data_IF_283136093187
#
_entry.id   IF_283136093187
#
_cell.length_a   1.000
_cell.length_b   1.000
_cell.length_c   1.000
_cell.angle_alpha   90.00
_cell.angle_beta   90.00
_cell.angle_gamma   90.00
#
_symmetry.space_group_name_H-M   'P 1'
#
loop_
_entity.id
_entity.type
_entity.pdbx_description
1 polymer ?
#
# COMPACT_ATOMS: atom_id res chain seq x y z
N UNK A 1 15.09 -5.53 3.02
CA UNK A 1 14.00 -4.34 3.28
C UNK A 1 13.45 -4.47 4.95
N UNK A 2 13.30 -3.63 5.50
CA UNK A 2 12.75 -3.11 6.73
C UNK A 2 12.66 -1.84 7.22
N UNK A 3 11.71 -1.30 7.71
CA UNK A 3 11.24 -0.14 8.60
C UNK A 3 10.87 -0.29 9.79
N UNK A 4 11.31 0.89 10.66
CA UNK A 4 10.97 1.33 11.95
C UNK A 4 10.16 1.40 12.72
N UNK A 5 9.75 0.80 13.49
CA UNK A 5 8.54 1.31 14.20
C UNK A 5 8.75 2.73 15.52
N UNK A 6 7.32 3.25 15.69
CA UNK A 6 8.01 4.70 16.72
C UNK A 6 8.32 4.31 17.83
N UNK A 7 8.74 3.46 18.43
CA UNK A 7 9.55 3.22 20.01
C UNK A 7 10.71 3.19 19.49
N UNK A 8 11.16 3.11 18.30
CA UNK A 8 12.84 3.12 18.18
C UNK A 8 13.24 2.04 18.60
N UNK A 9 12.90 1.12 18.88
CA UNK A 9 13.57 -0.13 19.47
C UNK A 9 13.04 -1.73 18.52
N UNK A 10 12.28 -1.80 17.80
CA UNK A 10 11.72 -2.55 17.31
C UNK A 10 11.58 -2.15 15.66
N UNK A 11 12.12 -2.90 14.60
CA UNK A 11 12.35 -3.25 13.16
C UNK A 11 11.51 -4.29 12.53
N UNK A 12 10.65 -4.38 11.58
CA UNK A 12 9.93 -5.08 11.13
C UNK A 12 10.84 -5.08 9.69
N UNK A 13 10.79 -6.41 9.16
CA UNK A 13 11.70 -6.61 8.41
C UNK A 13 11.45 -7.73 7.45
N UNK A 14 12.16 -7.98 6.15
CA UNK A 14 11.52 -9.10 5.55
C UNK A 14 12.71 -10.21 5.58
N UNK A 15 12.23 -11.58 5.76
CA UNK A 15 13.54 -12.47 5.63
C UNK A 15 12.56 -13.54 3.89
N UNK A 16 14.18 -13.75 3.34
CA UNK A 16 13.93 -14.41 2.50
C UNK A 16 13.81 -16.20 3.14
N UNK A 17 12.84 -16.64 2.43
CA UNK A 17 12.90 -18.36 1.95
C UNK A 17 14.27 -18.71 1.91
N UNK A 18 15.03 -19.81 2.28
CA UNK A 18 16.46 -19.96 2.25
C UNK A 18 16.95 -20.72 0.91
N UNK A 19 15.88 -21.48 0.42
CA UNK A 19 15.83 -22.45 -0.82
C UNK A 19 15.53 -21.89 -1.79
N UNK A 20 14.17 -20.70 -2.13
CA UNK A 20 13.71 -20.25 -3.00
C UNK A 20 14.03 -18.98 -2.86
N UNK A 21 14.81 -18.04 -2.09
CA UNK A 21 15.24 -16.70 -2.12
C UNK A 21 13.98 -15.66 -2.25
N UNK A 22 12.40 -16.26 -1.90
CA UNK A 22 11.45 -15.30 -2.33
C UNK A 22 11.30 -15.03 -0.82
N UNK A 23 10.79 -13.50 -0.90
CA UNK A 23 10.40 -12.33 0.18
C UNK A 23 9.07 -12.43 0.49
N UNK A 24 8.82 -14.11 1.40
CA UNK A 24 7.68 -14.43 2.20
C UNK A 24 7.62 -14.57 3.51
N UNK A 25 8.22 -13.55 4.24
CA UNK A 25 8.34 -13.80 5.59
C UNK A 25 8.33 -12.10 6.17
N UNK A 26 7.66 -12.09 6.84
CA UNK A 26 7.22 -10.58 7.63
C UNK A 26 7.66 -10.74 9.33
N UNK A 27 8.98 -10.67 9.73
CA UNK A 27 8.90 -10.32 11.29
C UNK A 27 9.06 -9.37 12.02
N UNK A 28 8.88 -8.97 13.26
CA UNK A 28 9.12 -8.46 14.34
C UNK A 28 10.50 -8.45 14.88
N UNK A 29 11.86 -7.80 15.08
CA UNK A 29 12.67 -7.88 15.92
C UNK A 29 12.89 -6.45 16.59
N UNK A 30 12.89 -7.10 17.82
CA UNK A 30 13.70 -6.02 19.14
C UNK A 30 14.88 -5.69 19.26
N UNK A 31 15.57 -4.63 18.97
CA UNK A 31 16.96 -4.60 19.05
C UNK A 31 17.73 -4.71 20.09
N UNK A 32 18.59 -5.52 20.12
CA UNK A 32 19.26 -6.48 21.44
C UNK A 32 18.92 -7.48 21.77
N UNK A 33 18.07 -8.26 21.22
CA UNK A 33 17.39 -9.11 21.56
C UNK A 33 17.88 -10.54 20.43
N UNK A 34 17.67 -11.76 20.70
CA UNK A 34 18.12 -12.85 19.86
C UNK A 34 17.27 -13.17 18.73
N UNK A 35 17.87 -12.65 17.60
CA UNK A 35 16.79 -13.23 16.10
C UNK A 35 16.01 -14.35 16.32
N UNK A 36 16.31 -15.21 17.26
CA UNK A 36 15.36 -16.72 17.50
C UNK A 36 13.91 -15.87 18.49
N UNK A 37 13.54 -15.06 18.84
CA UNK A 37 12.91 -14.72 19.65
C UNK A 37 11.98 -13.26 18.21
N UNK A 38 12.69 -13.51 17.35
CA UNK A 38 11.50 -12.61 16.65
C UNK A 38 10.09 -13.10 16.11
N UNK A 39 9.36 -12.25 16.42
CA UNK A 39 7.81 -12.58 16.22
C UNK A 39 7.13 -12.72 14.36
N UNK A 40 7.11 -13.77 13.83
CA UNK A 40 6.36 -13.78 12.56
C UNK A 40 5.13 -13.00 12.74
N UNK A 41 4.82 -11.69 12.25
CA UNK A 41 3.94 -10.95 12.00
C UNK A 41 3.11 -11.42 10.54
N UNK A 42 3.65 -12.13 9.30
CA UNK A 42 3.03 -12.50 8.04
C UNK A 42 3.62 -13.21 7.55
N UNK A 43 3.01 -14.66 7.24
CA UNK A 43 3.82 -15.47 6.18
C UNK A 43 2.88 -15.36 4.95
N UNK A 44 3.16 -15.04 3.59
CA UNK A 44 3.20 -15.74 2.38
C UNK A 44 3.04 -17.15 2.21
N UNK A 45 2.34 -17.90 2.10
CA UNK A 45 2.38 -19.07 1.47
C UNK A 45 2.39 -20.07 -0.01
N UNK A 46 1.57 -18.81 -0.55
CA UNK A 46 1.37 -18.60 -2.21
C UNK A 46 3.07 -18.75 -2.81
N UNK A 47 3.37 -19.56 -3.17
CA UNK A 47 4.71 -19.18 -4.10
C UNK A 47 4.94 -18.75 -4.96
N UNK A 48 3.76 -18.13 -5.49
CA UNK A 48 3.55 -16.98 -6.63
C UNK A 48 3.86 -15.54 -6.18
N UNK A 49 3.17 -15.09 -5.16
CA UNK A 49 3.42 -14.15 -4.40
C UNK A 49 4.70 -13.47 -3.46
N UNK A 50 5.21 -12.28 -3.63
CA UNK A 50 5.98 -12.24 -2.57
C UNK A 50 5.64 -11.28 -1.58
N UNK A 51 6.44 -10.12 -0.70
CA UNK A 51 6.38 -9.73 -0.04
C UNK A 51 7.19 -8.00 -0.26
N UNK A 52 6.39 -7.45 0.03
CA UNK A 52 7.28 -6.37 0.36
C UNK A 52 6.68 -4.91 1.07
N UNK A 53 7.53 -3.99 2.28
CA UNK A 53 7.11 -3.24 3.23
C UNK A 53 7.27 -1.96 2.23
N UNK A 54 6.17 -1.29 3.07
CA UNK A 54 6.05 0.27 2.79
C UNK A 54 5.65 1.19 4.03
N UNK A 55 5.91 2.48 4.19
CA UNK A 55 5.55 3.30 5.18
C UNK A 55 4.88 4.21 4.48
N UNK A 56 3.30 4.49 5.23
CA UNK A 56 2.24 5.60 4.83
C UNK A 56 2.73 7.17 4.73
N UNK A 57 2.65 8.10 4.20
CA UNK A 57 2.85 9.45 3.69
C UNK A 57 3.39 9.91 5.04
N UNK A 58 2.43 9.61 6.31
CA UNK A 58 2.04 10.70 7.97
C UNK A 58 3.09 9.58 8.60
N UNK A 59 3.72 8.69 7.94
CA UNK A 59 4.74 7.65 8.66
C UNK A 59 4.38 7.10 10.35
N UNK A 60 2.77 7.15 9.80
CA UNK A 60 2.15 6.53 11.27
C UNK A 60 1.99 4.95 10.88
N UNK A 61 1.44 4.17 9.93
CA UNK A 61 1.28 3.12 9.77
C UNK A 61 2.85 2.06 8.86
N UNK A 62 2.58 1.37 9.06
CA UNK A 62 3.64 0.44 8.51
C UNK A 62 2.67 -0.68 6.82
N UNK A 63 2.98 -0.97 6.00
CA UNK A 63 2.25 -1.71 4.98
C UNK A 63 2.71 -2.52 4.65
N UNK A 64 2.30 -4.27 4.53
CA UNK A 64 2.52 -5.39 3.70
C UNK A 64 2.18 -5.47 2.44
N UNK A 65 2.23 -5.54 1.36
CA UNK A 65 2.28 -6.40 -0.07
C UNK A 65 2.40 -7.37 -0.03
N UNK A 66 1.92 -8.11 -0.26
CA UNK A 66 1.61 -9.70 -0.82
C UNK A 66 1.07 -9.58 -2.53
N UNK A 67 2.30 -9.79 -3.43
CA UNK A 67 2.28 -9.24 -4.53
C UNK A 67 2.45 -10.20 -5.55
N UNK A 68 2.12 -10.10 -7.11
CA UNK A 68 2.13 -10.87 -8.36
C UNK A 68 1.96 -9.72 -9.60
N UNK A 69 2.53 -10.90 -10.41
CA UNK A 69 2.55 -9.64 -11.75
C UNK A 69 0.67 -8.90 -12.16
N UNK A 70 -0.18 -9.87 -11.60
CA UNK A 70 -1.51 -9.28 -11.94
C UNK A 70 -2.46 -9.40 -10.85
N UNK A 71 -1.83 -9.64 -9.35
CA UNK A 71 -2.88 -9.28 -8.47
C UNK A 71 -1.85 -8.90 -7.12
N UNK A 72 -2.49 -8.58 -5.92
CA UNK A 72 -2.13 -8.18 -4.84
C UNK A 72 -2.92 -8.39 -3.60
N UNK A 73 -2.42 -8.07 -2.40
CA UNK A 73 -3.08 -7.98 -1.18
C UNK A 73 -2.24 -6.76 -0.16
N UNK A 74 -2.40 -6.08 0.40
CA UNK A 74 -2.49 -5.48 1.04
C UNK A 74 -2.85 -5.25 2.64
N UNK A 75 -2.15 -5.30 3.84
CA UNK A 75 -2.25 -5.45 5.03
C UNK A 75 -1.43 -4.34 5.67
N UNK A 76 -2.03 -3.60 6.43
CA UNK A 76 -1.43 -2.58 7.06
C UNK A 76 -1.37 -2.79 8.90
N UNK A 77 -0.48 -2.23 9.51
CA UNK A 77 -0.59 -2.01 10.71
C UNK A 77 0.26 -0.59 11.22
N UNK A 78 -0.30 -0.28 12.69
CA UNK A 78 0.21 1.55 13.56
C UNK A 78 1.67 0.75 13.73
N UNK A 79 2.62 1.63 13.27
CA UNK A 79 4.11 1.48 13.85
C UNK A 79 4.33 1.70 15.18
N UNK A 80 3.22 2.44 16.31
CA UNK A 80 2.98 1.97 17.42
C UNK A 80 2.64 0.56 17.94
N UNK A 81 1.78 -0.52 17.25
CA UNK A 81 1.39 -1.54 17.39
C UNK A 81 1.57 -2.48 16.20
N UNK A 82 2.79 -2.77 15.72
CA UNK A 82 3.09 -3.50 14.72
C UNK A 82 2.37 -4.65 14.48
N UNK A 83 1.80 -5.69 15.73
CA UNK A 83 1.39 -6.90 15.59
C UNK A 83 -0.10 -7.08 15.08
N UNK A 84 -0.52 -5.88 15.06
CA UNK A 84 -1.84 -5.94 14.77
C UNK A 84 -2.13 -5.39 13.47
N UNK A 85 -2.43 -6.72 12.17
CA UNK A 85 -2.19 -6.22 10.95
C UNK A 85 -3.50 -6.38 10.72
N UNK A 86 -4.16 -5.29 9.70
CA UNK A 86 -4.95 -5.61 9.21
C UNK A 86 -5.37 -5.65 7.82
N UNK A 87 -6.26 -6.32 6.81
CA UNK A 87 -6.27 -6.63 5.52
C UNK A 87 -7.21 -5.35 5.19
N UNK A 88 -6.74 -5.15 4.13
CA UNK A 88 -7.46 -4.13 3.57
C UNK A 88 -8.62 -4.66 2.85
N UNK A 89 -8.47 -5.45 1.55
CA UNK A 89 -8.69 -6.36 0.75
C UNK A 89 -8.33 -7.61 0.15
N UNK A 90 -9.26 -8.90 0.34
CA UNK A 90 -8.34 -9.90 -0.16
C UNK A 90 -8.22 -10.00 -1.83
N UNK A 91 -7.13 -10.73 -2.37
CA UNK A 91 -6.62 -10.68 -3.39
C UNK A 91 -7.75 -11.20 -4.51
N UNK A 92 -7.86 -10.46 -5.67
CA UNK A 92 -8.56 -11.21 -6.27
C UNK A 92 -8.12 -11.83 -8.17
N UNK A 93 -7.72 -12.29 -8.95
CA UNK A 93 -7.25 -12.36 -10.11
C UNK A 93 -7.72 -11.07 -11.29
N UNK A 94 -6.50 -10.59 -11.54
CA UNK A 94 -6.32 -9.31 -12.50
C UNK A 94 -6.42 -8.42 -11.91
N UNK A 95 -6.92 -7.89 -9.99
CA UNK A 95 -6.93 -6.64 -9.16
C UNK A 95 -6.11 -6.35 -9.16
N UNK A 96 -5.34 -5.51 -8.65
CA UNK A 96 -3.93 -4.27 -8.29
C UNK A 96 -4.39 -3.38 -7.71
N UNK A 97 -3.46 -2.90 -6.52
CA UNK A 97 -4.24 -1.94 -6.12
C UNK A 97 -2.77 -1.56 -5.17
N UNK A 98 -2.80 -0.02 -4.82
CA UNK A 98 -1.50 0.39 -4.40
C UNK A 98 -2.29 1.47 -3.16
N UNK A 99 -1.32 1.91 -2.36
CA UNK A 99 -2.40 2.37 -1.07
C UNK A 99 -1.58 3.20 -0.31
N UNK A 100 -1.99 4.47 0.04
CA UNK A 100 -1.29 5.61 1.17
C UNK A 100 -2.12 5.97 2.39
N UNK A 101 -1.89 6.32 3.71
CA UNK A 101 -2.62 6.72 4.38
C UNK A 101 -1.69 8.42 5.13
N UNK A 102 -2.43 9.21 5.09
CA UNK A 102 -2.11 10.24 5.44
C UNK A 102 -3.44 11.06 6.35
N UNK A 103 -2.77 11.49 7.42
CA UNK A 103 -4.22 12.02 8.67
C UNK A 103 -5.28 11.32 8.62
N UNK A 104 -5.51 10.16 8.94
CA UNK A 104 -6.41 9.25 8.91
C UNK A 104 -7.61 8.66 7.43
N UNK A 105 -6.94 9.82 6.45
CA UNK A 105 -7.49 9.58 5.52
C UNK A 105 -6.68 8.08 4.54
N UNK A 106 -7.39 7.62 3.97
CA UNK A 106 -6.87 5.96 3.08
C UNK A 106 -7.29 6.55 1.61
N UNK A 107 -5.81 6.83 0.53
CA UNK A 107 -5.79 6.78 -0.71
C UNK A 107 -5.55 5.53 -1.60
N UNK A 108 -6.26 5.19 -2.52
CA UNK A 108 -6.05 4.10 -2.85
C UNK A 108 -6.24 4.13 -4.50
N UNK A 109 -5.38 3.72 -5.10
CA UNK A 109 -4.80 3.65 -6.90
C UNK A 109 -5.38 2.12 -7.06
N UNK A 110 -6.35 2.02 -7.86
CA UNK A 110 -6.99 0.69 -7.98
C UNK A 110 -7.43 0.52 -9.90
N UNK A 111 -7.13 -0.65 -10.44
CA UNK A 111 -7.41 -1.38 -11.15
C UNK A 111 -9.14 -2.03 -11.29
N UNK A 112 -9.81 -1.99 -10.15
CA UNK A 112 -11.03 -2.75 -9.82
C UNK A 112 -12.31 -2.30 -10.90
N UNK A 113 -12.94 -3.52 -10.59
CA UNK A 113 -14.00 -3.73 -12.28
C UNK A 113 -13.64 -3.13 -13.34
N UNK A 114 -12.53 -4.28 -13.27
CA UNK A 114 -12.16 -4.98 -14.87
C UNK A 114 -11.72 -3.31 -15.83
N UNK A 115 -10.84 -2.34 -14.77
CA UNK A 115 -10.68 -1.34 -15.50
C UNK A 115 -9.29 -1.71 -16.38
N UNK A 116 -8.76 -1.44 -16.90
CA UNK A 116 -7.51 -1.37 -18.03
C UNK A 116 -6.56 -0.49 -17.04
N UNK A 117 -6.79 0.57 -17.28
CA UNK A 117 -6.18 1.59 -16.43
C UNK A 117 -6.50 2.03 -14.95
N UNK A 118 -5.25 2.55 -14.29
CA UNK A 118 -6.17 3.10 -12.67
C UNK A 118 -6.98 3.97 -12.39
N UNK A 119 -7.53 4.05 -11.13
CA UNK A 119 -8.68 5.29 -11.00
C UNK A 119 -7.79 5.23 -9.64
N UNK A 120 -8.00 6.50 -9.09
CA UNK A 120 -7.48 6.78 -7.50
C UNK A 120 -8.92 7.52 -6.52
N UNK A 121 -8.97 6.47 -5.77
CA UNK A 121 -9.85 6.96 -4.86
C UNK A 121 -9.81 7.17 -3.40
N UNK A 122 -10.58 7.44 -2.22
CA UNK A 122 -10.07 7.42 -0.83
C UNK A 122 -11.45 7.27 0.41
N UNK A 123 -11.24 7.05 1.02
CA UNK A 123 -12.02 6.99 2.27
C UNK A 123 -10.98 7.20 3.79
N UNK A 124 -12.09 7.21 4.72
CA UNK A 124 -11.66 7.39 5.96
C UNK A 124 -11.11 6.17 6.54
N UNK A 125 -9.86 5.96 7.26
CA UNK A 125 -8.90 4.88 7.37
C UNK A 125 -10.43 3.64 8.13
N UNK A 126 -10.83 4.48 8.89
CA UNK A 126 -11.58 3.25 9.70
C UNK A 126 -12.17 2.52 8.75
N UNK A 127 -12.86 2.85 7.41
CA UNK A 127 -13.40 2.06 6.63
C UNK A 127 -13.06 2.22 5.29
N UNK A 128 -11.89 1.46 5.29
CA UNK A 128 -10.92 0.97 3.73
C UNK A 128 -10.96 -0.06 3.17
N UNK A 129 -11.73 -0.62 4.46
CA UNK A 129 -11.83 -2.43 4.34
C UNK A 129 -13.11 -2.36 3.78
N UNK A 130 -13.61 -1.24 3.00
CA UNK A 130 -15.17 -1.27 2.62
C UNK A 130 -14.81 -0.61 1.85
N UNK A 131 -14.55 -1.37 0.21
CA UNK A 131 -14.80 -0.84 -1.23
C UNK A 131 -15.88 0.03 -1.45
N UNK A 132 -16.99 -0.24 -1.20
CA UNK A 132 -18.46 0.60 -1.61
C UNK A 132 -18.52 1.89 -0.69
N UNK A 133 -17.44 1.91 0.38
CA UNK A 133 -17.39 3.31 0.74
C UNK A 133 -16.15 4.43 0.46
N UNK A 134 -15.39 3.69 -0.70
CA UNK A 134 -14.84 4.59 -1.40
C UNK A 134 -15.11 5.82 -1.85
N UNK A 135 -14.71 6.90 -2.00
CA UNK A 135 -15.29 8.02 -3.38
C UNK A 135 -14.08 8.16 -4.28
N UNK A 136 -14.41 8.33 -5.20
CA UNK A 136 -13.87 8.44 -6.81
C UNK A 136 -12.74 10.05 -6.34
N UNK A 137 -11.68 10.10 -6.32
CA UNK A 137 -10.58 11.28 -6.59
C UNK A 137 -10.85 11.33 -8.20
N UNK A 138 -10.19 10.43 -8.71
CA UNK A 138 -9.73 10.69 -10.26
C UNK A 138 -10.26 9.28 -10.91
N UNK A 139 -11.37 9.52 -12.12
CA UNK A 139 -12.08 7.92 -12.69
C UNK A 139 -10.38 7.78 -13.57
N UNK A 140 -11.01 6.41 -14.21
CA UNK A 140 -10.33 5.45 -15.12
C UNK A 140 -10.73 6.68 -15.80
N UNK A 141 -10.07 6.13 -17.02
CA UNK A 141 -9.69 6.86 -18.27
C UNK A 141 -8.83 5.79 -19.53
N UNK A 142 -9.49 5.68 -20.72
CA UNK A 142 -8.95 4.69 -22.48
C UNK A 142 -7.60 5.58 -21.80
N UNK A 143 -7.85 7.08 -22.12
CA UNK A 143 -6.48 7.59 -22.50
C UNK A 143 -5.26 8.27 -21.64
N UNK A 144 -5.45 7.61 -20.24
CA UNK A 144 -5.04 8.23 -19.24
C UNK A 144 -4.64 7.35 -18.39
N UNK A 145 -3.58 6.70 -18.70
CA UNK A 145 -2.61 5.79 -16.83
C UNK A 145 -2.08 6.14 -16.13
N UNK A 146 -2.78 6.05 -15.24
CA UNK A 146 -2.25 6.48 -13.54
C UNK A 146 -0.85 5.37 -12.78
N UNK A 147 0.39 5.82 -13.05
CA UNK A 147 1.76 5.69 -12.97
C UNK A 147 1.67 5.56 -11.09
N UNK A 148 1.60 6.28 -10.19
CA UNK A 148 1.78 6.28 -9.27
C UNK A 148 1.07 8.04 -8.98
N UNK A 149 0.92 8.18 -7.29
CA UNK A 149 0.20 8.90 -6.92
C UNK A 149 0.86 9.60 -5.52
N UNK A 150 1.32 10.55 -5.17
CA UNK A 150 2.12 11.35 -4.01
C UNK A 150 0.84 12.33 -2.89
N UNK A 151 0.61 11.89 -1.41
CA UNK A 151 0.10 12.54 -1.15
C UNK A 151 0.57 13.97 -0.81
N UNK A 152 0.06 15.20 -0.50
CA UNK A 152 0.85 16.25 0.13
C UNK A 152 -0.65 16.85 1.23
N UNK A 153 -0.15 17.46 2.42
CA UNK A 153 -1.09 18.66 2.77
C UNK A 153 -2.32 19.08 2.46
N UNK A 154 -2.26 19.61 1.06
CA UNK A 154 -3.28 20.27 -0.06
C UNK A 154 -3.02 19.74 -0.78
N UNK A 155 -2.68 18.87 -1.38
CA UNK A 155 -2.72 18.47 -2.77
C UNK A 155 -2.20 17.27 -3.00
N UNK A 156 -2.58 16.37 -4.12
CA UNK A 156 -2.00 15.20 -4.21
C UNK A 156 -1.47 15.36 -5.70
N UNK A 157 -0.05 14.79 -6.13
CA UNK A 157 0.37 14.95 -7.58
C UNK A 157 0.09 13.12 -8.03
N UNK A 158 -0.25 13.46 -9.47
CA UNK A 158 -0.28 12.16 -9.87
C UNK A 158 0.75 11.96 -11.05
N UNK A 159 1.16 10.87 -11.04
CA UNK A 159 2.38 10.46 -12.67
C UNK A 159 1.61 10.01 -13.26
N UNK A 160 1.08 10.31 -14.31
CA UNK A 160 -0.09 9.84 -15.43
C UNK A 160 1.01 9.74 -16.91
N UNK A 161 0.40 9.18 -17.80
CA UNK A 161 0.72 8.50 -19.24
C UNK A 161 -0.60 8.95 -19.77
N UNK A 162 -0.73 10.45 -20.34
CA UNK A 162 -1.56 10.56 -21.11
C UNK A 162 -1.45 11.15 -22.56
N UNK A 163 -2.19 10.41 -23.62
CA UNK A 163 -1.97 10.12 -25.12
C UNK A 163 -0.62 9.67 -25.10
N UNK A 164 0.27 8.83 -24.39
CA UNK A 164 1.32 8.41 -24.64
C UNK A 164 2.33 9.28 -23.90
N UNK A 165 2.34 10.64 -23.61
CA UNK A 165 3.27 11.42 -22.85
C UNK A 165 3.08 11.50 -21.66
N UNK A 166 4.00 11.59 -20.44
CA UNK A 166 4.09 11.32 -19.44
C UNK A 166 4.10 12.62 -19.12
N UNK A 167 3.02 13.07 -17.64
CA UNK A 167 2.52 14.36 -17.51
C UNK A 167 2.36 14.51 -15.46
N UNK A 168 2.09 15.34 -15.01
CA UNK A 168 2.25 15.63 -13.71
C UNK A 168 0.47 16.44 -13.60
N UNK A 169 -0.51 15.21 -13.03
CA UNK A 169 -1.69 15.96 -12.43
C UNK A 169 -1.45 16.47 -11.58
N UNK A 170 -2.05 17.73 -10.76
CA UNK A 170 -2.36 18.41 -9.39
C UNK A 170 -3.41 18.52 -9.02
N UNK A 171 -4.48 17.64 -7.80
CA UNK A 171 -5.58 17.65 -7.62
C UNK A 171 -5.27 18.30 -6.24
N UNK A 172 -5.91 19.08 -5.36
CA UNK A 172 -5.90 19.94 -4.60
C UNK A 172 -7.23 18.83 -3.67
N UNK A 173 -6.82 19.22 -2.41
CA UNK A 173 -7.63 18.27 -1.81
C UNK A 173 -8.59 18.79 -1.10
N UNK A 174 -8.72 19.96 -1.26
CA UNK A 174 -9.84 20.74 -0.35
C UNK A 174 -11.14 20.25 -1.64
N UNK A 175 -11.07 21.22 -2.79
CA UNK A 175 -12.51 21.11 -3.70
C UNK A 175 -12.29 19.93 -4.54
N UNK A 176 -10.91 19.22 -4.74
CA UNK A 176 -10.78 18.08 -5.48
C UNK A 176 -10.72 18.70 -7.57
N UNK A 177 -10.41 19.72 -7.34
CA UNK A 177 -10.66 20.28 -8.52
C UNK A 177 -8.95 19.96 -9.42
N UNK A 178 -8.92 19.50 -10.69
CA UNK A 178 -7.59 19.27 -11.24
C UNK A 178 -6.69 20.52 -12.12
N UNK A 179 -5.98 20.59 -11.63
CA UNK A 179 -4.75 21.58 -12.41
C UNK A 179 -4.05 21.12 -13.20
#
# INVERSE_FOLDING_TARGET
QFIWSKNSKDIIYIKRDERTLTSNKVYLHTIGTSQKKDILLFEETDPQFHCSLGISRDKEYGLIYSSQTNANEVRFFSLNNPTKLKLILKRKKKHKYYVDIFNNAFYVMTNMDGQDNFSLKYSDLSVCHQFKKWKTVLKESKKRYLLDFEIFKNHILLDVRENGLPQILKINTKNRTHE
#
